data_IF_345974822562
#
_entry.id   IF_345974822562
#
_cell.length_a   1.000
_cell.length_b   1.000
_cell.length_c   1.000
_cell.angle_alpha   90.00
_cell.angle_beta   90.00
_cell.angle_gamma   90.00
#
_symmetry.space_group_name_H-M   'P 1'
#
loop_
_entity.id
_entity.type
_entity.pdbx_description
1 polymer ?
#
# COMPACT_ATOMS: atom_id res chain seq x y z
N UNK A 1 29.03 17.98 6.78
CA UNK A 1 29.57 18.40 7.89
C UNK A 1 30.28 17.10 8.92
N UNK A 2 29.18 16.50 10.04
CA UNK A 2 29.79 16.18 11.12
C UNK A 2 30.58 14.73 10.67
N UNK A 3 30.04 13.82 9.51
CA UNK A 3 31.11 12.86 9.09
C UNK A 3 31.58 13.41 7.79
N UNK A 4 31.63 14.09 7.73
CA UNK A 4 33.37 14.74 6.38
C UNK A 4 32.56 14.31 5.18
N UNK A 5 31.32 14.35 4.93
CA UNK A 5 30.76 13.77 3.38
C UNK A 5 30.59 15.28 2.78
N UNK A 6 30.54 16.73 3.16
CA UNK A 6 29.84 17.82 2.33
C UNK A 6 30.84 17.64 0.77
N UNK A 7 31.61 17.06 0.46
CA UNK A 7 32.40 17.36 -0.50
C UNK A 7 31.70 15.88 -1.28
N UNK A 8 30.67 15.14 -0.94
CA UNK A 8 30.39 14.25 -1.68
C UNK A 8 28.47 13.81 -1.64
N UNK A 9 28.24 14.56 -0.85
CA UNK A 9 26.52 14.42 -0.33
C UNK A 9 26.26 15.88 -0.59
N UNK A 10 25.14 16.53 -1.68
CA UNK A 10 25.01 17.66 -1.84
C UNK A 10 23.28 16.93 -1.30
N UNK A 11 23.05 18.01 -0.60
CA UNK A 11 21.36 17.95 -0.22
C UNK A 11 20.16 19.72 -0.55
N UNK A 12 19.38 18.85 -1.44
CA UNK A 12 18.79 20.14 -2.01
C UNK A 12 17.24 20.17 -1.29
N UNK A 13 17.27 20.92 -0.71
CA UNK A 13 15.78 21.81 -0.43
C UNK A 13 14.72 21.65 -1.25
N UNK A 14 13.22 21.40 -0.67
CA UNK A 14 12.13 21.43 -2.01
C UNK A 14 11.45 20.14 -2.27
N UNK A 15 10.62 20.19 -2.52
CA UNK A 15 9.69 19.16 -3.11
C UNK A 15 10.19 18.56 -4.88
N UNK A 16 10.07 17.76 -4.68
CA UNK A 16 11.03 17.25 -5.91
C UNK A 16 10.24 17.21 -7.62
N UNK A 17 8.86 17.54 -7.35
CA UNK A 17 8.35 18.65 -8.56
C UNK A 17 9.17 20.23 -8.76
N UNK A 18 9.57 20.75 -7.84
CA UNK A 18 9.91 22.56 -8.40
C UNK A 18 11.95 22.40 -8.13
N UNK A 19 12.42 21.73 -7.77
CA UNK A 19 13.43 21.54 -7.63
C UNK A 19 14.29 21.25 -8.92
N UNK A 20 15.72 21.65 -9.10
CA UNK A 20 16.37 21.81 -10.40
C UNK A 20 17.79 20.57 -9.51
N UNK A 21 18.09 19.87 -10.67
CA UNK A 21 19.41 19.33 -10.44
C UNK A 21 20.79 20.22 -11.34
N UNK A 22 21.65 20.10 -10.91
CA UNK A 22 22.57 20.30 -11.69
C UNK A 22 23.14 19.46 -12.98
N UNK A 23 22.73 18.38 -12.81
CA UNK A 23 22.87 17.17 -14.27
C UNK A 23 21.95 16.16 -13.81
N UNK A 24 22.02 15.18 -14.55
CA UNK A 24 21.24 14.02 -14.36
C UNK A 24 21.65 13.01 -13.54
N UNK A 25 21.22 12.34 -13.16
CA UNK A 25 21.59 11.23 -12.24
C UNK A 25 21.49 10.23 -12.76
N UNK A 26 22.35 9.03 -12.56
CA UNK A 26 22.39 7.74 -13.41
C UNK A 26 21.40 6.66 -11.99
N UNK A 27 21.27 6.78 -10.78
CA UNK A 27 20.24 6.07 -10.10
C UNK A 27 19.27 7.21 -9.65
N UNK A 28 18.07 7.12 -9.42
CA UNK A 28 17.50 7.19 -8.46
C UNK A 28 16.36 6.51 -6.95
N UNK A 29 17.38 6.34 -5.42
CA UNK A 29 16.89 5.59 -5.04
C UNK A 29 15.64 6.20 -3.95
N UNK A 30 14.22 5.57 -3.49
CA UNK A 30 13.54 6.20 -2.54
C UNK A 30 12.73 4.61 -2.35
N UNK A 31 12.13 5.22 -1.11
CA UNK A 31 10.88 4.02 -0.54
C UNK A 31 9.47 4.76 -0.73
N UNK A 32 8.83 4.48 -1.57
CA UNK A 32 7.78 5.07 -2.31
C UNK A 32 6.58 4.60 -2.14
N UNK A 33 6.25 3.65 -1.54
CA UNK A 33 5.42 2.93 -1.10
C UNK A 33 4.33 2.85 0.50
N UNK A 34 3.32 3.32 0.21
CA UNK A 34 2.38 3.23 1.41
C UNK A 34 1.44 1.55 1.38
N UNK A 35 0.41 1.45 2.31
CA UNK A 35 -0.07 0.35 1.86
C UNK A 35 -0.91 0.43 0.61
N UNK A 36 -1.38 -0.33 0.14
CA UNK A 36 -1.71 -1.42 -1.14
C UNK A 36 -0.89 -0.75 -2.14
N UNK A 37 0.12 -0.81 -2.39
CA UNK A 37 1.40 0.11 -2.72
C UNK A 37 1.45 1.74 -3.08
N UNK A 38 -0.52 1.98 -3.75
CA UNK A 38 -0.52 3.46 -3.63
C UNK A 38 -1.01 4.28 -2.41
N UNK A 39 -1.50 3.94 -1.56
CA UNK A 39 -1.28 4.73 -0.06
C UNK A 39 -0.93 5.61 -0.04
N UNK A 40 -0.61 6.64 0.53
CA UNK A 40 0.37 7.93 0.99
C UNK A 40 0.53 8.91 -0.18
N UNK A 41 0.39 8.59 -1.45
CA UNK A 41 0.72 8.92 -2.70
C UNK A 41 1.77 8.93 -2.76
N UNK A 42 2.77 8.51 -2.32
CA UNK A 42 4.26 9.06 -2.65
C UNK A 42 4.79 8.22 -3.78
N UNK A 43 3.99 7.23 -4.65
CA UNK A 43 4.41 6.63 -5.91
C UNK A 43 4.50 7.54 -6.92
N UNK A 44 3.96 8.63 -6.91
CA UNK A 44 3.37 9.58 -8.20
C UNK A 44 4.59 10.76 -7.80
N UNK A 45 5.64 10.87 -6.89
CA UNK A 45 6.38 11.62 -6.74
C UNK A 45 7.82 11.02 -7.16
N UNK A 46 7.63 10.00 -7.18
CA UNK A 46 8.80 8.80 -7.33
C UNK A 46 8.99 8.85 -9.09
N UNK A 47 8.11 8.34 -9.30
CA UNK A 47 7.75 8.86 -11.03
C UNK A 47 7.67 10.31 -11.89
N UNK A 48 7.60 11.07 -10.80
CA UNK A 48 8.40 12.59 -11.29
C UNK A 48 9.71 12.25 -11.31
N UNK A 49 10.32 11.93 -10.28
CA UNK A 49 11.56 12.20 -10.09
C UNK A 49 12.55 11.54 -11.45
N UNK A 50 11.64 10.62 -12.33
CA UNK A 50 12.32 9.98 -13.83
C UNK A 50 12.88 11.03 -14.73
N UNK A 51 12.54 12.48 -14.55
CA UNK A 51 12.80 13.38 -15.17
C UNK A 51 14.27 13.80 -15.02
N UNK A 52 15.01 13.14 -14.01
CA UNK A 52 16.26 13.44 -13.61
C UNK A 52 16.86 12.72 -13.86
N UNK A 53 16.69 10.97 -14.36
CA UNK A 53 17.83 10.47 -14.73
C UNK A 53 18.29 10.46 -16.24
N UNK A 54 19.74 9.92 -16.10
CA UNK A 54 20.03 9.71 -17.31
C UNK A 54 19.39 8.82 -18.83
N UNK A 55 19.71 8.50 -19.86
CA UNK A 55 19.39 7.42 -20.62
C UNK A 55 20.10 6.60 -19.94
N UNK A 56 18.96 4.95 -19.68
CA UNK A 56 19.58 4.08 -19.41
C UNK A 56 19.67 4.06 -17.58
N UNK A 57 19.86 5.07 -17.30
CA UNK A 57 19.32 4.91 -15.50
C UNK A 57 18.48 4.19 -14.88
N UNK A 58 18.78 3.84 -13.85
CA UNK A 58 18.08 3.33 -13.14
C UNK A 58 16.82 3.60 -11.72
N UNK A 59 15.97 2.96 -11.38
CA UNK A 59 15.39 3.16 -10.63
C UNK A 59 15.00 2.37 -9.23
N UNK A 60 15.55 2.55 -7.86
CA UNK A 60 14.80 1.45 -6.79
C UNK A 60 14.03 2.08 -5.81
N UNK A 61 12.66 1.20 -5.82
CA UNK A 61 13.00 -0.23 -6.45
C UNK A 61 12.52 0.12 -7.77
N UNK A 62 12.60 -1.09 -8.71
CA UNK A 62 12.51 -0.43 -10.10
C UNK A 62 11.00 -0.80 -10.52
N UNK A 63 10.05 -1.72 -9.64
CA UNK A 63 8.88 -2.64 -9.72
C UNK A 63 8.34 -2.69 -8.46
N UNK A 64 6.67 -2.52 -8.34
CA UNK A 64 6.01 -2.50 -7.56
C UNK A 64 5.16 -4.18 -7.98
N UNK A 65 4.97 -5.37 -7.15
CA UNK A 65 3.92 -5.87 -7.10
C UNK A 65 2.76 -5.85 -5.94
N UNK A 66 1.54 -5.92 -6.25
CA UNK A 66 0.48 -5.87 -5.64
C UNK A 66 -0.16 -7.38 -5.91
N UNK A 67 -0.56 -8.39 -4.90
CA UNK A 67 -1.28 -9.36 -4.46
C UNK A 67 -2.40 -9.09 -4.02
N UNK A 68 -3.54 -9.96 -4.01
CA UNK A 68 -5.15 -9.20 -3.44
C UNK A 68 -5.24 -11.18 -3.85
N UNK A 69 -5.85 -11.67 -2.74
CA UNK A 69 -6.44 -13.13 -2.30
C UNK A 69 -7.90 -12.92 -1.46
N UNK A 70 -8.72 -13.71 -1.35
CA UNK A 70 -9.87 -13.42 -0.49
C UNK A 70 -9.13 -14.98 0.60
N UNK A 71 -9.61 -14.29 1.58
CA UNK A 71 -9.72 -14.97 3.01
C UNK A 71 -10.80 -15.46 3.81
N UNK A 72 -9.90 -16.64 5.12
CA UNK A 72 -11.13 -16.69 5.96
C UNK A 72 -10.68 -16.52 7.06
N UNK A 73 -10.65 -15.64 7.99
CA UNK A 73 -10.39 -15.86 9.29
C UNK A 73 -11.63 -15.09 10.62
N UNK A 74 -12.03 -16.28 11.22
CA UNK A 74 -13.19 -16.16 11.80
C UNK A 74 -12.99 -15.03 13.20
N UNK A 75 -11.38 -15.27 13.85
CA UNK A 75 -11.14 -14.51 14.81
C UNK A 75 -10.74 -13.51 14.85
N UNK A 76 -10.07 -13.17 13.54
CA UNK A 76 -10.01 -11.86 13.35
C UNK A 76 -11.47 -11.10 12.95
N UNK A 77 -12.78 -11.57 12.37
CA UNK A 77 -13.56 -11.22 11.74
C UNK A 77 -14.31 -10.60 13.27
N UNK A 78 -14.61 -11.87 14.53
CA UNK A 78 -14.69 -11.38 15.76
C UNK A 78 -14.12 -10.42 16.64
N UNK A 79 -12.56 -10.44 16.46
CA UNK A 79 -12.04 -9.10 17.19
C UNK A 79 -12.44 -8.12 16.33
N UNK A 80 -12.73 -7.46 14.93
CA UNK A 80 -13.54 -6.72 14.24
C UNK A 80 -14.67 -6.38 14.76
N UNK A 81 -15.79 -7.42 14.62
CA UNK A 81 -17.06 -6.56 15.17
C UNK A 81 -17.32 -6.57 16.72
N UNK A 82 -16.19 -7.21 17.20
CA UNK A 82 -16.21 -7.01 19.03
C UNK A 82 -15.88 -5.58 19.24
N UNK A 83 -15.11 -4.87 18.41
CA UNK A 83 -14.70 -3.27 18.09
C UNK A 83 -15.91 -2.09 18.62
N UNK A 84 -17.01 -2.95 17.67
CA UNK A 84 -18.47 -2.32 18.11
C UNK A 84 -19.12 -2.73 19.22
N UNK A 85 -18.91 -3.38 20.04
CA UNK A 85 -19.20 -3.84 21.71
C UNK A 85 -19.58 -2.34 22.63
N UNK A 86 -18.67 -1.26 22.15
CA UNK A 86 -18.86 -0.46 22.83
C UNK A 86 -20.27 0.14 22.80
N UNK A 87 -20.85 0.17 21.63
CA UNK A 87 -21.63 1.04 21.11
C UNK A 87 -23.30 0.40 21.25
N UNK A 88 -22.89 -0.89 21.92
CA UNK A 88 -24.42 -1.81 22.48
C UNK A 88 -24.34 -1.38 23.78
N UNK A 89 -23.90 -0.21 24.34
CA UNK A 89 -24.69 -0.27 25.58
C UNK A 89 -25.94 0.47 25.83
N UNK A 90 -26.89 0.47 26.51
CA UNK A 90 -28.45 0.86 26.22
C UNK A 90 -28.51 2.13 27.58
N UNK A 91 -27.44 1.99 28.58
CA UNK A 91 -27.23 3.43 29.21
C UNK A 91 -25.71 3.26 29.91
N UNK A 92 -24.95 4.47 28.98
CA UNK A 92 -23.82 4.81 28.74
C UNK A 92 -23.90 6.41 29.32
N UNK A 93 -23.71 7.02 30.88
CA UNK A 93 -24.33 7.85 31.45
C UNK A 93 -25.26 8.57 31.16
N UNK A 94 -26.54 7.62 31.05
CA UNK A 94 -27.83 7.98 30.76
C UNK A 94 -28.02 8.11 29.09
N UNK A 95 -27.20 7.79 28.41
CA UNK A 95 -27.54 7.88 27.25
C UNK A 95 -27.65 6.67 26.14
N UNK A 96 -28.55 6.37 25.71
CA UNK A 96 -28.35 5.07 24.91
C UNK A 96 -27.80 5.14 23.70
N UNK A 97 -26.66 4.14 23.41
CA UNK A 97 -25.71 3.76 22.27
C UNK A 97 -26.10 3.20 21.25
N UNK A 98 -26.72 2.10 21.51
CA UNK A 98 -27.43 1.14 20.89
C UNK A 98 -27.82 1.43 19.07
N UNK A 99 -28.21 2.23 18.88
CA UNK A 99 -28.77 3.10 17.60
C UNK A 99 -27.75 3.21 16.81
N UNK A 100 -26.21 3.24 17.04
CA UNK A 100 -25.06 3.93 16.71
C UNK A 100 -24.16 2.82 16.21
N UNK A 101 -24.82 1.37 16.93
CA UNK A 101 -24.04 0.22 16.45
C UNK A 101 -23.62 -0.12 15.06
N UNK A 102 -24.52 -0.64 14.26
CA UNK A 102 -24.72 -0.52 13.02
C UNK A 102 -23.35 0.42 12.15
N UNK A 103 -23.59 1.78 12.55
CA UNK A 103 -22.78 2.45 11.63
C UNK A 103 -21.60 2.34 12.23
N UNK A 104 -21.23 2.14 13.50
CA UNK A 104 -19.96 2.05 14.27
C UNK A 104 -19.32 0.61 13.44
N UNK A 105 -20.49 -0.59 13.08
CA UNK A 105 -19.76 -1.63 12.68
C UNK A 105 -19.00 -1.30 11.59
N UNK A 106 -19.81 -0.85 10.59
CA UNK A 106 -19.60 -0.53 9.17
C UNK A 106 -18.30 0.34 8.99
N UNK A 107 -18.07 1.15 10.11
CA UNK A 107 -16.65 2.37 10.34
C UNK A 107 -15.43 1.81 10.45
N UNK A 108 -15.96 0.32 11.57
CA UNK A 108 -14.60 -0.43 11.41
C UNK A 108 -14.04 -1.17 10.21
N UNK A 109 -15.30 -1.94 9.81
CA UNK A 109 -15.20 -2.50 8.81
C UNK A 109 -14.58 -1.77 7.23
N UNK A 110 -14.63 -0.32 6.82
CA UNK A 110 -13.84 0.42 6.20
C UNK A 110 -12.31 0.34 6.42
N UNK A 111 -12.12 0.81 7.21
CA UNK A 111 -10.63 0.50 7.83
C UNK A 111 -10.20 -0.68 7.37
N UNK A 112 -8.80 -0.96 6.66
CA UNK A 112 -7.35 -1.65 6.32
C UNK A 112 -7.31 -2.55 7.42
N UNK A 113 -7.17 -3.86 7.91
CA UNK A 113 -6.12 -4.13 9.33
C UNK A 113 -5.00 -4.18 8.45
N UNK A 114 -4.06 -3.15 9.10
CA UNK A 114 -2.67 -3.90 8.87
C UNK A 114 -2.07 -4.94 9.93
N UNK A 115 -1.75 -6.13 9.44
CA UNK A 115 -1.05 -7.11 10.39
C UNK A 115 -0.50 -8.37 9.52
N UNK A 116 0.45 -8.70 10.15
CA UNK A 116 1.41 -10.26 9.31
C UNK A 116 -0.06 -11.46 9.52
N UNK A 117 -0.11 -12.37 8.46
CA UNK A 117 -1.14 -13.51 8.67
C UNK A 117 -0.60 -14.48 7.50
N UNK A 118 -0.55 -15.78 8.15
CA UNK A 118 -0.27 -16.82 7.29
C UNK A 118 -1.41 -17.03 6.23
N UNK A 119 -0.55 -17.34 5.11
CA UNK A 119 -0.86 -17.69 3.80
C UNK A 119 -2.07 -18.87 3.73
N UNK A 120 -1.90 -19.75 4.80
CA UNK A 120 -2.94 -21.08 4.79
C UNK A 120 -4.31 -20.30 5.27
N UNK A 121 -4.80 -19.18 5.33
CA UNK A 121 -6.29 -18.20 5.38
C UNK A 121 -6.44 -17.53 4.06
N UNK A 122 -6.04 -18.18 3.35
CA UNK A 122 -6.40 -17.79 1.39
C UNK A 122 -7.06 -18.75 0.98
N UNK A 123 -8.17 -18.37 0.62
CA UNK A 123 -9.60 -19.63 0.24
C UNK A 123 -9.17 -19.36 -1.75
N UNK A 124 -8.23 -18.85 -2.00
CA UNK A 124 -7.79 -18.74 -4.06
C UNK A 124 -6.91 -18.23 -3.88
N UNK A 125 -5.95 -18.57 -5.18
CA UNK A 125 -4.77 -18.45 -4.92
C UNK A 125 -4.91 -16.89 -5.53
N UNK A 126 -3.74 -16.10 -5.53
CA UNK A 126 -3.22 -14.49 -5.49
C UNK A 126 -3.80 -14.30 -6.63
N UNK A 127 -4.54 -13.43 -7.01
CA UNK A 127 -4.43 -12.39 -8.13
C UNK A 127 -3.47 -11.26 -8.08
N UNK A 128 -1.87 -11.64 -8.60
CA UNK A 128 -0.90 -10.81 -8.65
C UNK A 128 -1.29 -9.17 -9.93
N UNK A 129 -1.46 -8.36 -9.85
CA UNK A 129 -0.92 -7.10 -10.10
C UNK A 129 1.02 -6.36 -10.22
N UNK A 130 1.28 -5.63 -11.66
CA UNK A 130 2.50 -5.46 -11.32
C UNK A 130 2.21 -3.84 -11.98
N UNK A 131 3.26 -3.15 -11.63
CA UNK A 131 4.02 -1.85 -12.06
C UNK A 131 5.22 -1.70 -12.59
N UNK A 132 5.50 -1.40 -13.42
CA UNK A 132 7.16 -1.25 -13.95
C UNK A 132 7.14 0.49 -13.92
N UNK A 133 8.32 1.23 -12.52
CA UNK A 133 8.25 2.07 -12.50
C UNK A 133 9.42 3.05 -13.55
N UNK A 134 10.22 2.02 -14.34
CA UNK A 134 10.38 2.68 -15.67
C UNK A 134 9.57 3.04 -16.69
N UNK A 135 8.57 2.50 -16.93
CA UNK A 135 7.70 2.39 -18.07
C UNK A 135 6.15 3.32 -17.81
N UNK A 136 5.92 3.41 -16.59
CA UNK A 136 4.76 3.89 -16.11
C UNK A 136 4.79 5.35 -15.77
N UNK A 137 3.57 5.89 -16.54
CA UNK A 137 3.67 7.27 -16.01
C UNK A 137 2.99 7.85 -15.01
N UNK A 138 3.29 9.32 -14.94
CA UNK A 138 2.36 9.56 -13.04
C UNK A 138 0.83 9.45 -13.58
N UNK A 139 0.26 10.04 -14.60
CA UNK A 139 -0.83 9.47 -14.98
C UNK A 139 -1.92 8.26 -15.16
N UNK A 140 -0.91 7.17 -15.40
CA UNK A 140 -0.90 5.78 -14.88
C UNK A 140 -1.73 5.23 -13.44
N UNK A 141 -1.25 6.18 -12.77
CA UNK A 141 -1.63 6.15 -11.36
C UNK A 141 -3.09 6.82 -10.84
N UNK A 142 -3.20 7.54 -11.74
CA UNK A 142 -4.28 8.52 -11.01
C UNK A 142 -5.95 7.90 -11.58
N UNK A 143 -5.88 6.86 -11.95
CA UNK A 143 -6.75 5.85 -12.13
C UNK A 143 -6.93 4.34 -12.35
N UNK A 144 -6.75 3.52 -11.28
CA UNK A 144 -6.35 2.04 -12.09
C UNK A 144 -7.65 1.16 -11.46
N UNK A 145 -7.81 0.49 -12.35
CA UNK A 145 -9.28 -0.67 -12.32
C UNK A 145 -8.31 -1.97 -12.89
N UNK A 146 -8.42 -2.53 -12.16
CA UNK A 146 -7.62 -4.10 -12.02
C UNK A 146 -8.73 -4.85 -11.79
N UNK A 147 -9.34 -5.62 -12.67
CA UNK A 147 -10.55 -6.89 -12.90
C UNK A 147 -9.90 -8.00 -12.58
N UNK A 148 -10.64 -8.60 -11.08
CA UNK A 148 -10.06 -9.89 -10.24
C UNK A 148 -10.92 -10.57 -10.43
N UNK A 149 -10.77 -12.31 -10.57
CA UNK A 149 -11.24 -13.02 -10.64
C UNK A 149 -10.70 -14.42 -9.92
N UNK A 150 -11.82 -14.80 -8.86
CA UNK A 150 -10.93 -16.02 -7.85
C UNK A 150 -11.39 -17.40 -8.10
N UNK A 151 -11.19 -18.36 -7.90
CA UNK A 151 -11.66 -19.89 -7.75
C UNK A 151 -11.50 -20.33 -6.72
N UNK A 152 -12.72 -20.23 -6.03
CA UNK A 152 -11.94 -20.61 -4.49
C UNK A 152 -12.26 -22.46 -4.18
N UNK A 153 -10.74 -22.62 -3.92
CA UNK A 153 -10.43 -24.06 -3.69
C UNK A 153 -11.43 -24.58 -3.01
N UNK A 154 -11.87 -23.94 -1.91
CA UNK A 154 -12.51 -24.88 -0.64
C UNK A 154 -13.77 -24.14 -0.10
N UNK A 155 -14.85 -24.85 0.28
CA UNK A 155 -15.71 -24.21 1.09
C UNK A 155 -15.63 -23.61 1.97
N UNK A 156 -15.46 -21.96 2.12
CA UNK A 156 -15.64 -21.60 3.58
C UNK A 156 -16.24 -20.01 3.28
N UNK A 157 -15.87 -19.39 4.67
CA UNK A 157 -16.86 -18.49 4.45
C UNK A 157 -15.42 -17.31 4.55
N UNK A 158 -15.44 -16.49 3.30
CA UNK A 158 -14.80 -15.24 2.80
C UNK A 158 -15.11 -14.15 3.92
N UNK A 159 -14.31 -13.71 4.86
CA UNK A 159 -14.27 -12.48 5.32
C UNK A 159 -13.65 -11.45 5.13
N UNK A 160 -13.01 -11.36 3.95
CA UNK A 160 -12.38 -10.11 3.15
C UNK A 160 -11.16 -10.61 2.36
N UNK A 161 -10.86 -9.66 1.64
CA UNK A 161 -9.77 -9.11 0.65
C UNK A 161 -8.81 -9.35 1.30
N UNK A 162 -7.63 -9.95 1.39
CA UNK A 162 -6.10 -9.53 1.91
C UNK A 162 -5.36 -9.07 0.51
N UNK A 163 -4.06 -7.96 1.10
CA UNK A 163 -3.72 -7.36 0.28
C UNK A 163 -2.55 -7.16 0.22
N UNK A 164 -1.38 -7.75 -0.13
CA UNK A 164 0.31 -7.48 0.17
C UNK A 164 0.65 -6.66 -1.54
N UNK A 165 1.70 -6.07 -0.67
CA UNK A 165 2.24 -4.89 -1.56
C UNK A 165 3.72 -5.59 -1.43
N UNK A 166 4.80 -5.43 -2.48
CA UNK A 166 6.12 -6.02 -2.58
C UNK A 166 6.52 -5.10 -3.26
N UNK A 167 7.84 -4.77 -2.86
CA UNK A 167 8.66 -3.83 -4.12
C UNK A 167 9.62 -5.10 -4.72
N UNK A 168 10.13 -4.95 -5.65
CA UNK A 168 10.99 -5.99 -6.31
C UNK A 168 12.29 -5.09 -6.89
N UNK A 169 13.54 -5.20 -6.34
CA UNK A 169 14.49 -5.25 -7.22
C UNK A 169 15.19 -5.94 -7.73
N UNK A 170 14.85 -5.31 -9.14
CA UNK A 170 15.83 -6.56 -10.45
C UNK A 170 17.76 -5.81 -9.71
N UNK A 171 18.28 -6.72 -9.01
CA UNK A 171 19.62 -6.85 -9.09
C UNK A 171 19.59 -7.90 -10.52
N UNK A 172 20.66 -7.35 -11.28
CA UNK A 172 21.23 -7.53 -12.71
C UNK A 172 21.90 -8.35 -12.62
N UNK A 173 22.17 -9.54 -12.09
CA UNK A 173 23.41 -10.30 -11.33
C UNK A 173 24.25 -9.97 -13.06
#
# INVERSE_FOLDING_TARGET
TANGLSDRITVVPGKIEEVTLPEKVDVIISEPMGYMLLNERMLETFLHAKKFLKPGGKMYPSRGDLHVAPFTDEALFLEQTGKAAFWAQESFHGVNLASLRPQALNEYFKQPVVDTFHVGILTAQSHKWSVDFLETEESGLVNIDIPVSFEITATAHIHGLAVIAHDRQRFLG
#
